data_IF_637777167183
#
_entry.id   IF_637777167183
#
_cell.length_a   1.000
_cell.length_b   1.000
_cell.length_c   1.000
_cell.angle_alpha   90.00
_cell.angle_beta   90.00
_cell.angle_gamma   90.00
#
_symmetry.space_group_name_H-M   'P 1'
#
loop_
_entity.id
_entity.type
_entity.pdbx_description
1 polymer ?
#
# COMPACT_ATOMS: atom_id res chain seq x y z
N UNK A 1 6.12 15.75 -0.11
CA UNK A 1 6.46 13.96 -0.18
C UNK A 1 7.30 13.67 1.30
N UNK A 2 6.64 12.18 1.83
CA UNK A 2 7.37 11.99 2.87
C UNK A 2 8.83 11.49 3.18
N UNK A 3 9.69 10.87 1.97
CA UNK A 3 10.84 10.44 1.86
C UNK A 3 11.89 11.31 2.32
N UNK A 4 11.88 12.65 1.49
CA UNK A 4 12.59 13.66 1.93
C UNK A 4 12.97 13.91 3.12
N UNK A 5 11.92 13.87 3.49
CA UNK A 5 12.01 14.13 5.48
C UNK A 5 12.76 13.06 6.47
N UNK A 6 12.71 12.22 5.51
CA UNK A 6 13.07 10.89 6.49
C UNK A 6 14.60 10.85 6.07
N UNK A 7 15.21 11.39 4.61
CA UNK A 7 16.59 11.17 4.38
C UNK A 7 17.72 12.55 5.06
N UNK A 8 16.63 13.79 5.31
CA UNK A 8 17.09 14.80 5.85
C UNK A 8 17.63 14.21 7.43
N UNK A 9 16.94 13.50 7.67
CA UNK A 9 17.23 13.23 9.79
C UNK A 9 18.08 11.66 9.30
N UNK A 10 18.37 11.68 8.24
CA UNK A 10 19.37 10.56 8.60
C UNK A 10 21.01 10.65 8.36
N UNK A 11 21.65 10.31 9.27
CA UNK A 11 23.06 10.82 9.61
C UNK A 11 24.18 9.68 8.37
N UNK A 12 24.58 10.05 7.08
CA UNK A 12 25.34 9.50 6.42
C UNK A 12 24.58 8.23 5.60
N UNK A 13 23.92 8.34 5.64
CA UNK A 13 22.77 7.13 5.10
C UNK A 13 23.44 6.21 3.06
N UNK A 14 24.39 5.49 3.36
CA UNK A 14 24.93 4.60 2.36
C UNK A 14 24.53 4.41 0.91
N UNK A 15 23.50 4.58 0.98
CA UNK A 15 22.76 4.62 -0.44
C UNK A 15 20.92 4.71 0.15
N UNK A 16 20.29 5.26 -0.74
CA UNK A 16 18.68 4.97 -1.23
C UNK A 16 18.14 4.15 -2.07
N UNK A 17 17.46 2.81 -2.03
CA UNK A 17 17.22 1.86 -3.19
C UNK A 17 15.92 1.86 -2.77
N UNK A 18 15.08 3.21 -3.69
CA UNK A 18 13.28 3.17 -4.07
C UNK A 18 13.19 2.19 -4.81
N UNK A 19 11.80 1.47 -4.76
CA UNK A 19 11.30 0.12 -5.23
C UNK A 19 9.81 0.23 -5.55
N UNK A 20 10.01 0.24 -6.74
CA UNK A 20 8.78 0.45 -7.54
C UNK A 20 8.47 -0.18 -8.76
N UNK A 21 7.04 -0.97 -9.19
CA UNK A 21 6.71 -1.60 -10.27
C UNK A 21 6.93 -1.07 -11.74
N UNK A 22 6.50 0.35 -11.54
CA UNK A 22 6.52 1.86 -12.63
C UNK A 22 7.89 2.03 -13.06
N UNK A 23 8.71 1.60 -13.73
CA UNK A 23 9.71 2.05 -14.36
C UNK A 23 10.23 3.87 -14.27
N UNK A 24 8.77 4.67 -14.83
CA UNK A 24 8.73 5.90 -14.96
C UNK A 24 8.59 6.54 -13.71
N UNK A 25 7.75 6.04 -12.61
CA UNK A 25 7.45 6.34 -11.19
C UNK A 25 9.06 6.60 -10.42
N UNK A 26 9.46 5.08 -10.67
CA UNK A 26 11.14 5.41 -10.11
C UNK A 26 11.38 6.12 -10.66
N UNK A 27 12.05 6.09 -11.90
CA UNK A 27 12.89 7.52 -12.47
C UNK A 27 12.83 8.54 -11.84
N UNK A 28 11.45 8.96 -12.15
CA UNK A 28 10.76 10.43 -11.70
C UNK A 28 11.37 10.87 -10.39
N UNK A 29 10.84 9.76 -9.80
CA UNK A 29 11.11 9.57 -8.11
C UNK A 29 12.80 10.01 -8.06
N UNK A 30 13.74 9.30 -8.21
CA UNK A 30 15.40 9.17 -8.28
C UNK A 30 15.36 10.57 -8.84
N UNK A 31 15.11 11.38 -10.15
CA UNK A 31 15.61 12.56 -10.49
C UNK A 31 15.36 13.67 -9.52
N UNK A 32 14.01 13.49 -9.12
CA UNK A 32 13.80 14.39 -8.29
C UNK A 32 14.63 14.63 -6.79
N UNK A 33 15.18 13.27 -5.93
CA UNK A 33 15.86 13.06 -5.16
C UNK A 33 17.02 13.31 -5.19
N UNK A 34 17.71 12.95 -6.53
CA UNK A 34 19.04 13.73 -6.56
C UNK A 34 19.14 14.96 -6.97
N UNK A 35 18.39 15.79 -7.51
CA UNK A 35 18.05 17.49 -7.22
C UNK A 35 18.60 17.97 -6.06
N UNK A 36 17.89 17.23 -4.87
CA UNK A 36 17.90 17.47 -3.71
C UNK A 36 19.08 17.13 -2.85
N UNK A 37 19.71 15.95 -2.87
CA UNK A 37 20.55 14.85 -2.11
C UNK A 37 21.79 14.56 -3.15
N UNK A 38 22.45 15.37 -3.89
CA UNK A 38 23.16 15.37 -4.80
C UNK A 38 24.57 14.43 -4.23
N UNK A 39 24.84 14.08 -3.26
CA UNK A 39 26.08 13.27 -2.52
C UNK A 39 25.10 11.66 -2.72
N UNK A 40 24.09 11.54 -2.41
CA UNK A 40 23.05 10.42 -2.39
C UNK A 40 23.11 9.76 -3.18
N UNK A 41 24.23 8.18 -3.03
CA UNK A 41 23.97 6.86 -4.09
C UNK A 41 22.24 6.69 -4.09
N UNK A 42 22.22 6.44 -5.56
CA UNK A 42 20.44 6.00 -5.69
C UNK A 42 20.46 5.23 -6.75
N UNK A 43 19.89 3.72 -6.15
CA UNK A 43 19.51 2.92 -6.82
C UNK A 43 18.32 1.96 -6.74
N UNK A 44 17.85 2.75 -8.28
CA UNK A 44 16.69 2.28 -7.91
C UNK A 44 16.20 0.57 -8.98
N UNK A 45 15.18 0.45 -8.35
CA UNK A 45 14.91 -1.25 -8.40
C UNK A 45 13.43 -1.10 -9.00
N UNK A 46 13.11 -1.70 -10.10
CA UNK A 46 12.04 -1.81 -11.00
C UNK A 46 11.29 -3.30 -10.79
N UNK A 47 10.23 -3.15 -9.29
CA UNK A 47 10.28 -4.68 -8.65
C UNK A 47 8.64 -4.67 -8.44
N UNK A 48 8.33 -5.80 -8.81
CA UNK A 48 6.70 -5.96 -7.26
C UNK A 48 7.08 -6.35 -6.09
N UNK A 49 7.14 -5.32 -5.07
CA UNK A 49 7.67 -5.71 -3.74
C UNK A 49 6.73 -7.11 -3.24
N UNK A 50 5.53 -7.25 -3.45
CA UNK A 50 5.00 -7.83 -2.92
C UNK A 50 5.62 -9.27 -3.29
N UNK A 51 6.62 -9.77 -4.12
CA UNK A 51 7.58 -10.97 -4.35
C UNK A 51 9.14 -10.37 -3.68
N UNK A 52 9.82 -11.78 -4.08
CA UNK A 52 11.20 -11.93 -3.92
C UNK A 52 11.76 -11.03 -5.25
N UNK A 53 12.67 -10.03 -4.66
CA UNK A 53 13.50 -9.62 -4.99
C UNK A 53 14.96 -9.06 -4.36
N UNK A 54 16.16 -8.84 -5.13
CA UNK A 54 17.04 -8.75 -4.75
C UNK A 54 17.74 -7.04 -4.58
N UNK A 55 18.27 -6.66 -3.40
CA UNK A 55 19.14 -5.52 -3.55
C UNK A 55 20.21 -5.13 -4.30
N UNK A 56 20.41 -3.97 -4.91
CA UNK A 56 22.11 -3.85 -5.48
C UNK A 56 22.77 -3.72 -4.52
N UNK A 57 24.15 -4.10 -4.67
CA UNK A 57 24.90 -4.36 -3.79
C UNK A 57 25.36 -2.41 -3.08
N UNK A 58 25.73 -2.30 -1.98
CA UNK A 58 25.65 -1.17 -1.62
C UNK A 58 26.86 -0.15 -2.01
N UNK A 59 27.10 1.05 -2.21
CA UNK A 59 28.89 1.31 -2.92
C UNK A 59 29.37 1.34 -1.40
N UNK A 60 28.91 1.40 -0.50
CA UNK A 60 29.92 1.38 1.29
C UNK A 60 28.94 0.35 2.07
N UNK A 61 29.64 -0.32 2.74
CA UNK A 61 29.09 -1.01 4.12
C UNK A 61 28.21 -0.45 4.89
N UNK A 62 26.79 -0.91 4.57
CA UNK A 62 26.06 -0.33 5.36
C UNK A 62 25.96 -0.62 6.99
N UNK A 63 25.86 0.26 7.75
CA UNK A 63 25.74 -0.07 9.74
C UNK A 63 24.75 -0.84 9.96
N UNK A 64 23.41 -0.74 9.03
CA UNK A 64 22.20 -1.35 9.09
C UNK A 64 20.99 -1.02 8.15
N UNK A 65 20.44 -2.05 7.73
CA UNK A 65 19.87 -1.78 6.48
C UNK A 65 18.01 -1.82 6.97
N UNK A 66 17.89 -0.30 6.63
CA UNK A 66 15.87 -0.05 7.02
C UNK A 66 15.14 -0.03 5.37
N UNK A 67 14.07 -1.03 6.21
CA UNK A 67 13.03 -0.28 4.57
C UNK A 67 11.85 0.61 5.21
N UNK A 68 11.65 2.17 4.27
CA UNK A 68 10.54 2.52 4.51
C UNK A 68 9.47 2.52 4.12
N UNK A 69 8.35 2.62 4.75
CA UNK A 69 6.62 1.53 3.95
C UNK A 69 5.87 2.83 4.90
N UNK A 70 5.77 3.83 4.35
CA UNK A 70 5.04 4.96 4.96
C UNK A 70 3.60 5.17 4.78
N UNK A 71 2.95 4.44 3.66
CA UNK A 71 1.74 4.89 3.08
C UNK A 71 0.73 4.15 3.82
N UNK A 72 0.54 3.31 4.70
CA UNK A 72 -0.32 2.32 4.93
C UNK A 72 -0.96 1.45 3.84
N UNK A 73 -0.34 1.43 3.04
CA UNK A 73 -0.54 0.42 1.54
C UNK A 73 -0.75 -1.06 2.35
N UNK A 74 0.23 -1.33 3.48
CA UNK A 74 -0.18 -2.77 3.92
C UNK A 74 -1.87 -3.19 4.41
N UNK A 75 -2.45 -2.00 4.37
CA UNK A 75 -3.75 -2.14 4.93
C UNK A 75 -4.30 -2.55 3.48
N UNK A 76 -3.55 -3.01 2.18
CA UNK A 76 -4.44 -3.49 1.16
C UNK A 76 -4.28 -4.91 1.20
N UNK A 77 -3.52 -5.40 1.83
CA UNK A 77 -2.97 -6.70 1.83
C UNK A 77 -4.25 -7.59 2.72
N UNK A 78 -4.72 -8.69 2.65
CA UNK A 78 -5.11 -9.46 3.18
C UNK A 78 -4.02 -9.89 4.64
N UNK A 79 -4.61 -10.31 5.80
CA UNK A 79 -3.82 -10.70 6.94
C UNK A 79 -2.43 -11.51 6.64
N UNK A 80 -2.94 -13.05 5.87
CA UNK A 80 -2.01 -13.64 5.48
C UNK A 80 -0.60 -12.74 4.60
N UNK A 81 -1.29 -12.44 3.59
CA UNK A 81 -0.53 -11.46 2.63
C UNK A 81 0.66 -10.37 3.37
N UNK A 82 -0.40 -9.43 4.23
CA UNK A 82 0.65 -9.08 5.07
C UNK A 82 1.62 -9.72 5.91
N UNK A 83 1.45 -11.01 6.88
CA UNK A 83 2.50 -11.11 7.08
C UNK A 83 3.58 -12.20 6.08
N UNK A 84 2.82 -12.58 4.86
CA UNK A 84 4.31 -12.70 4.01
C UNK A 84 4.89 -11.55 3.62
N UNK A 85 4.44 -10.45 3.36
CA UNK A 85 5.02 -9.17 3.37
C UNK A 85 5.52 -8.89 4.38
N UNK A 86 5.61 -9.12 5.67
CA UNK A 86 6.71 -8.58 6.62
C UNK A 86 7.51 -9.74 6.80
N UNK A 87 7.21 -10.72 6.44
CA UNK A 87 8.64 -12.16 6.70
C UNK A 87 9.66 -11.97 5.30
N UNK A 88 9.14 -10.95 4.15
CA UNK A 88 9.94 -10.95 2.85
C UNK A 88 10.64 -9.41 3.25
N UNK A 89 10.12 -8.97 4.37
CA UNK A 89 10.93 -7.12 4.28
C UNK A 89 11.66 -7.92 5.33
N UNK A 90 11.54 -8.79 6.62
CA UNK A 90 12.61 -9.15 7.19
C UNK A 90 13.70 -10.04 6.77
N UNK A 91 13.58 -10.68 6.23
CA UNK A 91 14.85 -11.73 4.86
C UNK A 91 15.18 -10.62 4.39
N UNK A 92 14.61 -9.46 3.71
CA UNK A 92 15.55 -8.01 2.67
C UNK A 92 16.54 -7.20 4.07
N UNK A 93 16.07 -7.04 5.20
CA UNK A 93 16.72 -6.09 5.84
C UNK A 93 17.90 -6.78 6.83
N UNK A 94 17.36 -8.27 6.87
CA UNK A 94 18.58 -9.25 7.68
C UNK A 94 18.29 -8.84 9.12
N UNK A 95 19.08 -9.36 9.87
CA UNK A 95 19.37 -9.21 11.52
C UNK A 95 19.77 -8.00 11.71
N UNK A 96 19.00 -7.59 12.68
CA UNK A 96 19.49 -5.98 13.48
C UNK A 96 18.40 -4.82 12.38
N UNK A 97 17.89 -5.66 10.98
CA UNK A 97 17.23 -4.27 10.04
C UNK A 97 16.32 -4.09 10.72
N UNK A 98 15.95 -3.05 10.07
CA UNK A 98 14.67 -2.24 10.21
C UNK A 98 13.41 -1.97 9.48
N UNK A 99 12.46 -1.98 9.60
CA UNK A 99 11.12 -1.25 9.17
C UNK A 99 10.64 -0.36 10.08
N UNK A 100 10.82 1.02 9.19
CA UNK A 100 9.55 2.17 9.21
C UNK A 100 8.22 1.98 8.45
N UNK A 101 7.39 1.85 9.10
CA UNK A 101 5.70 1.82 8.42
C UNK A 101 4.83 2.52 8.96
N UNK A 102 4.32 3.16 7.99
CA UNK A 102 2.99 3.63 8.24
C UNK A 102 1.83 2.70 8.63
N UNK A 103 1.00 2.76 9.62
CA UNK A 103 -0.06 2.00 9.57
C UNK A 103 -1.67 3.27 10.39
N UNK A 104 -2.19 2.71 9.11
CA UNK A 104 -3.92 3.65 9.31
C UNK A 104 -4.55 2.38 10.82
N UNK A 105 -4.78 3.32 11.53
CA UNK A 105 -5.48 2.83 12.85
C UNK A 105 -7.14 3.06 12.70
N UNK A 106 -7.98 2.43 13.66
CA UNK A 106 -9.00 2.30 13.48
C UNK A 106 -9.65 3.46 14.10
N UNK A 107 -10.77 4.11 13.79
CA UNK A 107 -11.41 5.16 14.05
C UNK A 107 -12.70 5.68 14.14
N UNK A 108 -13.50 5.62 14.21
CA UNK A 108 -15.14 6.04 13.74
C UNK A 108 -15.44 5.99 12.60
N UNK A 109 -16.25 5.53 12.14
CA UNK A 109 -17.03 4.65 10.42
C UNK A 109 -17.04 6.03 9.96
N UNK A 110 -17.74 7.50 10.94
CA UNK A 110 -18.17 8.48 10.36
C UNK A 110 -16.63 9.21 9.77
N UNK A 111 -15.93 8.97 10.44
CA UNK A 111 -14.24 9.41 9.76
C UNK A 111 -14.24 8.47 8.29
N UNK A 112 -13.95 7.32 8.67
CA UNK A 112 -13.71 6.57 7.99
C UNK A 112 -14.03 6.63 6.22
N UNK A 113 -15.42 6.10 6.20
CA UNK A 113 -16.11 5.99 5.11
C UNK A 113 -16.16 7.58 4.33
N UNK A 114 -16.38 8.92 4.60
CA UNK A 114 -16.03 9.96 3.60
C UNK A 114 -14.29 9.99 3.14
N UNK A 115 -13.64 9.47 3.64
CA UNK A 115 -11.85 9.32 2.96
C UNK A 115 -12.04 8.11 2.39
N UNK A 116 -13.08 7.14 1.83
CA UNK A 116 -13.03 6.35 0.43
C UNK A 116 -14.10 6.26 0.00
N UNK A 117 -15.06 7.27 -0.09
CA UNK A 117 -16.38 7.95 -0.90
C UNK A 117 -16.52 9.74 -0.41
N UNK A 118 -15.49 9.92 -1.26
CA UNK A 118 -15.34 11.73 -1.07
C UNK A 118 -16.05 12.44 -2.00
N UNK A 119 -16.93 13.56 -1.34
CA UNK A 119 -17.99 14.23 -1.88
C UNK A 119 -17.47 14.78 -3.37
N UNK A 120 -16.11 15.25 -3.76
CA UNK A 120 -15.58 15.40 -4.68
C UNK A 120 -15.67 14.33 -6.00
N UNK A 121 -15.96 13.33 -5.91
CA UNK A 121 -15.82 11.63 -6.46
C UNK A 121 -14.50 11.18 -7.09
N UNK A 122 -13.56 11.75 -6.38
CA UNK A 122 -12.18 11.31 -6.83
C UNK A 122 -12.08 9.85 -6.98
N UNK A 123 -11.97 9.16 -5.12
CA UNK A 123 -12.34 7.92 -5.30
C UNK A 123 -13.16 7.22 -6.15
N UNK A 124 -14.74 7.66 -6.38
CA UNK A 124 -15.08 7.41 -7.33
C UNK A 124 -14.90 6.65 -8.48
N UNK A 125 -13.95 7.64 -8.79
CA UNK A 125 -13.41 7.49 -10.53
C UNK A 125 -12.23 6.79 -10.99
N UNK A 126 -11.71 7.06 -9.36
CA UNK A 126 -10.19 6.10 -9.44
C UNK A 126 -10.76 4.50 -9.42
N UNK A 127 -12.16 4.42 -8.86
CA UNK A 127 -12.41 2.60 -8.27
C UNK A 127 -13.10 2.31 -10.23
N UNK A 128 -13.59 3.13 -10.48
CA UNK A 128 -14.44 3.21 -11.61
C UNK A 128 -13.42 2.67 -12.58
N UNK A 129 -12.42 3.34 -12.58
CA UNK A 129 -10.95 3.43 -13.62
C UNK A 129 -10.74 2.23 -13.74
N UNK A 130 -10.54 1.11 -12.72
CA UNK A 130 -10.11 -0.39 -12.99
C UNK A 130 -10.63 -1.04 -13.62
N UNK A 131 -12.01 -0.47 -14.57
CA UNK A 131 -12.67 -1.42 -15.34
C UNK A 131 -12.41 -0.87 -17.07
N UNK A 132 -11.80 0.41 -16.68
CA UNK A 132 -11.11 0.71 -17.93
C UNK A 132 -10.00 -0.35 -18.25
N UNK A 133 -9.23 -0.23 -17.27
CA UNK A 133 -7.96 -1.22 -17.42
C UNK A 133 -8.39 -2.64 -17.93
N UNK A 134 -9.48 -3.45 -17.00
CA UNK A 134 -9.52 -4.56 -17.34
C UNK A 134 -10.26 -4.54 -18.43
N UNK A 135 -10.85 -3.77 -19.55
CA UNK A 135 -11.42 -3.98 -20.83
C UNK A 135 -10.20 -3.45 -21.78
N UNK A 136 -9.37 -2.98 -21.14
CA UNK A 136 -7.63 -2.51 -22.04
C UNK A 136 -6.93 -4.12 -22.34
N UNK A 137 -7.20 -4.83 -21.22
CA UNK A 137 -6.07 -5.70 -20.76
C UNK A 137 -6.66 -7.43 -20.99
N UNK A 138 -8.06 -7.40 -21.31
CA UNK A 138 -9.09 -8.57 -21.18
C UNK A 138 -10.08 -8.30 -22.75
N UNK A 139 -9.65 -7.41 -23.09
CA UNK A 139 -10.69 -7.58 -24.38
C UNK A 139 -12.45 -6.93 -24.08
N UNK A 140 -12.91 -6.94 -22.60
CA UNK A 140 -13.28 -7.01 -21.82
C UNK A 140 -14.72 -5.04 -22.57
N UNK A 141 -15.60 -5.38 -21.86
CA UNK A 141 -16.95 -4.42 -22.72
C UNK A 141 -17.53 -3.99 -21.38
N UNK A 142 -17.13 -3.60 -20.11
CA UNK A 142 -17.68 -2.96 -19.01
C UNK A 142 -17.87 -1.46 -19.36
N UNK A 143 -19.11 -0.74 -19.28
CA UNK A 143 -19.25 0.68 -18.90
C UNK A 143 -19.09 1.43 -17.68
N UNK A 144 -18.15 2.18 -17.07
CA UNK A 144 -18.27 2.49 -16.08
C UNK A 144 -19.27 2.91 -15.38
N UNK A 145 -19.98 3.78 -16.45
CA UNK A 145 -21.50 4.13 -16.06
C UNK A 145 -22.41 3.90 -15.24
N UNK A 146 -22.03 2.17 -15.87
CA UNK A 146 -23.46 1.22 -15.49
C UNK A 146 -22.87 1.17 -13.60
N UNK A 147 -21.72 1.31 -13.63
CA UNK A 147 -21.46 0.94 -12.15
C UNK A 147 -21.19 2.45 -11.23
N UNK A 148 -22.01 2.40 -10.36
CA UNK A 148 -21.62 2.97 -8.91
C UNK A 148 -20.76 2.51 -8.08
N UNK A 149 -19.85 3.59 -7.48
CA UNK A 149 -18.67 3.24 -6.04
C UNK A 149 -19.51 3.20 -5.19
N UNK A 150 -19.42 2.50 -4.26
CA UNK A 150 -19.59 2.41 -2.97
C UNK A 150 -18.67 2.08 -1.95
N UNK A 151 -18.58 2.65 -0.93
CA UNK A 151 -17.33 2.13 0.42
C UNK A 151 -18.16 1.66 1.34
N UNK A 152 -17.55 0.65 2.10
CA UNK A 152 -18.37 0.00 2.66
C UNK A 152 -17.89 -0.60 4.25
N UNK A 153 -18.00 -0.14 5.41
CA UNK A 153 -16.93 -0.87 6.97
C UNK A 153 -17.51 -2.26 6.89
N UNK A 154 -16.54 -2.73 6.81
CA UNK A 154 -16.69 -4.45 7.31
C UNK A 154 -15.84 -4.70 8.81
N UNK A 155 -17.11 -4.35 9.82
CA UNK A 155 -16.53 -4.32 11.35
C UNK A 155 -16.03 -5.75 11.86
N UNK A 156 -16.55 -6.95 10.94
CA UNK A 156 -15.84 -7.97 11.27
C UNK A 156 -14.81 -8.11 10.91
N UNK A 157 -14.42 -8.11 9.79
CA UNK A 157 -13.00 -7.66 9.70
C UNK A 157 -11.76 -6.81 9.41
N UNK A 158 -12.26 -5.30 9.88
CA UNK A 158 -11.98 -4.62 10.71
C UNK A 158 -11.48 -3.97 9.25
N UNK A 159 -12.51 -3.69 8.37
CA UNK A 159 -11.28 -3.04 7.15
C UNK A 159 -12.66 -2.05 6.08
N UNK A 160 -12.13 -1.27 5.48
CA UNK A 160 -12.79 -0.83 4.43
C UNK A 160 -13.09 -1.44 3.35
N UNK A 161 -13.92 -1.74 2.75
CA UNK A 161 -14.31 -2.64 1.12
C UNK A 161 -14.75 -1.53 0.01
N UNK A 162 -14.02 -1.41 -0.99
CA UNK A 162 -14.56 -0.45 -2.35
C UNK A 162 -15.21 -1.44 -2.96
N UNK A 163 -16.55 -1.00 -3.74
CA UNK A 163 -17.27 -2.22 -4.36
C UNK A 163 -17.47 -1.18 -5.85
N UNK A 164 -17.81 -1.75 -6.42
CA UNK A 164 -18.16 -1.19 -8.07
C UNK A 164 -19.79 -2.18 -8.04
N UNK A 165 -20.94 -1.34 -7.87
CA UNK A 165 -22.43 -2.04 -7.95
C UNK A 165 -22.89 -1.46 -9.13
N UNK A 166 -23.55 -2.44 -9.63
CA UNK A 166 -24.29 -2.52 -10.89
C UNK A 166 -25.47 -1.25 -10.96
N UNK A 167 -25.82 -0.72 -11.29
CA UNK A 167 -26.86 0.38 -11.46
C UNK A 167 -27.91 -0.11 -11.83
N UNK A 168 -28.36 -1.28 -12.78
CA UNK A 168 -29.19 -1.98 -13.06
C UNK A 168 -28.90 -2.84 -13.60
N UNK A 169 -29.27 -4.10 -14.03
CA UNK A 169 -29.68 -5.18 -14.97
C UNK A 169 -28.79 -5.32 -16.04
N UNK A 170 -27.24 -5.82 -17.02
CA UNK A 170 -26.54 -5.98 -17.93
C UNK A 170 -26.25 -7.25 -18.05
N UNK A 171 -25.49 -7.36 -18.90
CA UNK A 171 -24.32 -8.53 -19.34
C UNK A 171 -23.13 -8.10 -19.83
N UNK A 172 -22.25 -8.73 -19.24
CA UNK A 172 -20.49 -7.97 -19.35
C UNK A 172 -20.00 -9.28 -20.14
N UNK A 173 -19.16 -9.22 -21.07
CA UNK A 173 -18.73 -10.16 -21.61
C UNK A 173 -16.62 -9.76 -21.28
N UNK A 174 -16.12 -10.49 -20.42
CA UNK A 174 -15.23 -10.66 -20.05
C UNK A 174 -14.06 -11.92 -20.86
N UNK A 175 -12.64 -11.49 -21.40
CA UNK A 175 -12.50 -12.94 -22.41
C UNK A 175 -13.92 -13.65 -23.04
N UNK A 176 -14.38 -13.11 -23.15
CA UNK A 176 -15.34 -14.10 -24.46
C UNK A 176 -16.45 -14.60 -23.65
N UNK A 177 -16.32 -14.77 -22.00
CA UNK A 177 -17.28 -15.27 -20.92
C UNK A 177 -18.16 -14.27 -20.61
N UNK A 178 -19.45 -14.36 -20.61
CA UNK A 178 -20.70 -13.48 -20.44
C UNK A 178 -20.85 -13.55 -19.07
N UNK A 179 -21.30 -12.29 -18.20
CA UNK A 179 -21.18 -12.23 -16.81
C UNK A 179 -22.64 -10.90 -16.66
N UNK A 180 -23.76 -12.07 -15.82
CA UNK A 180 -24.85 -11.16 -15.75
C UNK A 180 -24.77 -10.95 -14.19
N UNK A 181 -24.98 -9.18 -14.45
CA UNK A 181 -25.38 -8.48 -13.10
C UNK A 181 -26.69 -8.32 -13.17
N UNK A 182 -27.00 -8.12 -11.91
CA UNK A 182 -28.50 -7.75 -11.29
C UNK A 182 -28.14 -5.97 -10.64
N UNK A 183 -29.04 -5.17 -10.73
CA UNK A 183 -28.99 -4.58 -10.60
C UNK A 183 -28.94 -4.70 -8.49
N UNK A 184 -28.17 -3.97 -8.06
CA UNK A 184 -27.35 -3.82 -6.91
C UNK A 184 -26.36 -5.11 -6.61
N UNK A 185 -25.98 -5.44 -7.30
CA UNK A 185 -25.10 -6.51 -6.78
C UNK A 185 -23.69 -5.84 -7.55
N UNK A 186 -22.60 -5.97 -6.74
CA UNK A 186 -21.06 -5.31 -6.67
C UNK A 186 -20.05 -6.39 -6.97
N UNK A 187 -19.02 -5.66 -7.73
CA UNK A 187 -17.63 -6.03 -7.81
C UNK A 187 -16.68 -5.71 -6.49
N UNK A 188 -16.10 -6.62 -5.56
CA UNK A 188 -15.53 -5.83 -4.56
C UNK A 188 -14.18 -5.98 -5.37
N UNK A 189 -13.48 -4.17 -5.14
CA UNK A 189 -12.15 -4.14 -5.91
C UNK A 189 -11.16 -3.67 -4.89
N UNK A 190 -11.29 -3.42 -3.98
CA UNK A 190 -10.19 -3.30 -2.88
C UNK A 190 -11.00 -3.16 -1.76
N UNK A 191 -9.78 -3.79 -0.71
CA UNK A 191 -9.38 -3.43 0.49
C UNK A 191 -8.41 -2.75 1.55
N UNK A 192 -9.40 -2.11 2.69
CA UNK A 192 -8.09 -1.26 3.12
C UNK A 192 -8.14 -1.72 4.82
N UNK A 193 -7.70 -2.15 5.32
CA UNK A 193 -7.70 -2.89 6.63
C UNK A 193 -6.99 -1.55 7.91
N UNK A 194 -7.84 -1.56 8.85
CA UNK A 194 -7.59 -0.84 9.46
C UNK A 194 -7.19 -1.64 11.30
N UNK A 195 -6.18 -1.08 11.34
CA UNK A 195 -5.43 -1.72 12.36
C UNK A 195 -5.72 -1.34 13.80
N UNK A 196 -5.36 -2.15 15.03
CA UNK A 196 -4.78 -1.48 16.74
C UNK A 196 -3.90 -1.93 16.46
N UNK A 197 -2.87 -0.75 17.10
CA UNK A 197 -1.49 -1.25 18.01
C UNK A 197 -1.22 -2.03 18.30
N UNK A 198 -2.04 -3.35 18.73
CA UNK A 198 -1.80 -4.28 19.38
C UNK A 198 -2.30 -5.46 17.95
N UNK A 199 -2.93 -5.48 17.63
CA UNK A 199 -3.30 -5.84 16.49
C UNK A 199 -2.32 -6.09 15.32
N UNK A 200 -1.64 -5.15 15.25
CA UNK A 200 -0.23 -4.85 14.29
C UNK A 200 0.97 -5.25 14.79
N UNK A 201 1.02 -5.01 15.76
CA UNK A 201 2.48 -6.19 16.83
C UNK A 201 2.08 -7.53 16.67
N UNK A 202 1.04 -7.79 17.01
CA UNK A 202 0.80 -9.67 16.59
C UNK A 202 0.56 -9.93 15.56
N UNK A 203 0.22 -9.19 14.42
CA UNK A 203 0.47 -9.60 12.57
C UNK A 203 2.01 -9.51 13.00
N UNK A 204 2.85 -8.84 13.47
CA UNK A 204 4.41 -8.73 13.10
C UNK A 204 5.36 -9.88 14.36
N UNK A 205 4.38 -10.17 15.04
CA UNK A 205 4.80 -10.91 15.80
C UNK A 205 6.24 -12.37 15.63
N UNK A 206 7.36 -12.36 16.19
CA UNK A 206 8.06 -13.56 15.68
C UNK A 206 9.14 -12.67 14.42
N UNK A 207 8.83 -12.00 13.67
CA UNK A 207 9.07 -11.29 12.30
C UNK A 207 10.23 -10.18 12.79
N UNK A 208 9.18 -9.38 13.76
CA UNK A 208 10.12 -8.09 14.12
C UNK A 208 9.17 -7.60 15.24
N UNK A 209 9.82 -6.87 16.22
CA UNK A 209 9.58 -6.53 17.72
C UNK A 209 9.21 -4.72 17.37
N UNK A 210 8.35 -4.28 18.17
CA UNK A 210 8.00 -2.68 17.94
C UNK A 210 8.85 -2.39 18.61
N UNK A 211 9.60 -1.51 18.19
CA UNK A 211 10.36 -0.17 19.38
C UNK A 211 9.83 0.43 19.53
N UNK A 212 9.28 1.20 18.70
CA UNK A 212 9.00 2.49 18.80
C UNK A 212 7.72 3.14 18.13
N UNK A 213 6.63 3.71 18.65
CA UNK A 213 5.31 4.29 17.95
C UNK A 213 5.30 5.35 18.22
N UNK A 214 4.86 6.75 16.76
CA UNK A 214 4.12 7.74 16.80
C UNK A 214 2.75 7.82 16.41
N UNK A 215 2.05 8.44 16.64
CA UNK A 215 0.84 8.38 16.12
C UNK A 215 0.59 10.00 16.24
N UNK A 216 -0.56 10.45 15.30
CA UNK A 216 -1.07 11.66 15.42
C UNK A 216 -2.39 12.06 16.56
N UNK A 217 -2.31 13.43 16.85
CA UNK A 217 -3.02 13.84 18.14
C UNK A 217 -4.43 13.01 18.77
N UNK A 218 -5.14 12.33 17.29
CA UNK A 218 -6.42 11.98 17.57
C UNK A 218 -6.23 9.95 17.63
N UNK A 219 -4.89 9.56 17.15
CA UNK A 219 -4.57 8.12 17.45
C UNK A 219 -5.48 7.67 16.26
N UNK A 220 -5.38 8.20 15.10
CA UNK A 220 -6.20 7.72 13.39
C UNK A 220 -5.13 6.93 12.86
N UNK A 221 -3.48 7.36 12.91
CA UNK A 221 -2.45 7.16 12.17
C UNK A 221 -1.22 7.07 13.26
N UNK A 222 -0.52 5.67 12.62
CA UNK A 222 0.55 5.67 13.87
C UNK A 222 2.13 5.88 12.29
N UNK A 223 2.75 5.63 13.02
CA UNK A 223 3.80 5.68 12.34
C UNK A 223 4.88 4.91 13.22
N UNK A 224 5.21 3.52 12.87
CA UNK A 224 6.12 2.59 13.87
C UNK A 224 7.00 2.22 13.47
N UNK A 225 7.96 2.13 14.11
CA UNK A 225 9.26 1.52 13.99
C UNK A 225 9.61 -0.38 14.57
N UNK A 226 10.12 -0.76 13.77
CA UNK A 226 10.05 -2.30 13.99
C UNK A 226 11.93 -2.82 13.49
N UNK A 227 12.60 -3.02 14.47
CA UNK A 227 13.42 -4.53 14.52
C UNK A 227 12.99 -5.56 13.91
N UNK A 228 14.03 -6.31 12.84
CA UNK A 228 13.58 -7.86 12.97
C UNK A 228 14.18 -8.60 13.52
N UNK A 229 13.47 -9.76 14.00
CA UNK A 229 13.66 -10.50 15.35
C UNK A 229 14.95 -11.37 14.47
N UNK A 230 15.77 -11.26 16.01
CA UNK A 230 17.26 -12.19 15.74
C UNK A 230 17.13 -13.98 15.44
#
# INVERSE_FOLDING_TARGET
TKTPLLLEALDDPACYVPVEISRSAVTDACERLARRFPGLPLQPVVADYTRRFDLPDPPTTPGRTAAYFPGSTIGNFHPHEARDFLAAVAELVGPRGALLIGVDLRKPVETLLPAYDDAAGVTAAFNRNVLNHVNQQTGSDFDPEDFRHEARWNGRHGRVEMHLVATRDLEVRVDGHAFAFTEGRGIWTESSYKHTLAGFAALAEGLFDVTEVWTDDHGWFSVQCLEAAG
#
